data_IF_191034827079
#
_entry.id   IF_191034827079
#
_cell.length_a   1.000
_cell.length_b   1.000
_cell.length_c   1.000
_cell.angle_alpha   90.00
_cell.angle_beta   90.00
_cell.angle_gamma   90.00
#
_symmetry.space_group_name_H-M   'P 1'
#
loop_
_entity.id
_entity.type
_entity.pdbx_description
1 polymer ?
#
# COMPACT_ATOMS: atom_id res chain seq x y z
N UNK A 1 -15.68 14.11 13.55
CA UNK A 1 -14.55 13.96 12.90
C UNK A 1 -14.41 13.79 11.99
N UNK A 2 -14.27 14.19 10.39
CA UNK A 2 -14.90 14.77 9.50
C UNK A 2 -14.25 13.37 8.55
N UNK A 3 -14.86 12.25 8.37
CA UNK A 3 -15.06 10.58 7.78
C UNK A 3 -13.73 10.54 6.25
N UNK A 4 -13.79 12.09 5.76
CA UNK A 4 -12.60 12.45 4.58
C UNK A 4 -11.19 12.34 5.05
N UNK A 5 -11.03 13.22 6.73
CA UNK A 5 -9.54 13.33 7.05
C UNK A 5 -9.06 11.76 7.63
N UNK A 6 -9.89 10.80 7.64
CA UNK A 6 -9.88 8.78 8.50
C UNK A 6 -9.42 8.52 6.90
N UNK A 7 -10.19 8.98 5.90
CA UNK A 7 -9.77 8.50 4.59
C UNK A 7 -8.59 8.63 4.02
N UNK A 8 -8.28 10.07 4.43
CA UNK A 8 -6.43 10.34 3.61
C UNK A 8 -5.71 9.88 4.70
N UNK A 9 -5.87 9.58 5.80
CA UNK A 9 -4.79 9.13 6.57
C UNK A 9 -4.56 8.07 6.68
N UNK A 10 -5.96 6.84 5.83
CA UNK A 10 -5.64 5.73 5.84
C UNK A 10 -4.98 6.06 4.13
N UNK A 11 -5.02 6.34 3.45
CA UNK A 11 -4.47 6.23 2.00
C UNK A 11 -3.31 6.59 2.04
N UNK A 12 -2.93 7.03 3.16
CA UNK A 12 -1.26 7.83 2.95
C UNK A 12 -0.79 6.72 3.67
N UNK A 13 -1.38 6.17 4.55
CA UNK A 13 -0.93 4.56 5.14
C UNK A 13 -0.65 3.77 3.78
N UNK A 14 -1.55 3.64 3.50
CA UNK A 14 -1.60 2.60 2.45
C UNK A 14 -0.52 2.85 1.14
N UNK A 15 -0.11 3.91 0.82
CA UNK A 15 0.96 4.65 -0.12
C UNK A 15 2.41 4.18 0.58
N UNK A 16 2.52 4.50 2.07
CA UNK A 16 3.94 3.86 2.58
C UNK A 16 4.08 3.17 2.44
N UNK A 17 2.93 2.00 3.01
CA UNK A 17 3.09 0.60 2.88
C UNK A 17 3.70 -0.12 1.63
N UNK A 18 3.26 0.42 0.67
CA UNK A 18 3.87 -0.02 -0.70
C UNK A 18 5.14 0.79 -1.38
N UNK A 19 5.27 1.88 -0.70
CA UNK A 19 6.52 2.67 -0.85
C UNK A 19 7.76 1.65 -0.17
N UNK A 20 7.79 1.19 0.95
CA UNK A 20 8.33 0.40 1.80
C UNK A 20 8.84 -1.13 1.09
N UNK A 21 7.61 -1.47 0.85
CA UNK A 21 7.37 -3.13 -0.14
C UNK A 21 8.30 -2.80 -1.42
N UNK A 22 7.96 -1.82 -2.14
CA UNK A 22 8.68 -1.98 -3.48
C UNK A 22 10.29 -1.25 -3.23
N UNK A 23 10.82 -0.60 -2.01
CA UNK A 23 12.01 -0.61 -1.94
C UNK A 23 12.74 -1.77 -1.02
N UNK A 24 12.14 -2.54 -0.53
CA UNK A 24 12.57 -3.77 0.04
C UNK A 24 12.83 -4.66 -1.20
N UNK A 25 11.75 -5.03 -2.14
CA UNK A 25 11.47 -5.94 -3.24
C UNK A 25 13.23 -5.04 -4.32
N UNK A 26 13.56 -3.57 -4.61
CA UNK A 26 14.32 -3.31 -5.55
C UNK A 26 15.48 -3.38 -4.72
N UNK A 27 16.03 -3.54 -3.49
CA UNK A 27 17.35 -3.67 -2.79
C UNK A 27 17.53 -5.20 -2.90
N UNK A 28 16.53 -6.50 -2.46
CA UNK A 28 16.61 -7.74 -2.85
C UNK A 28 15.22 -8.36 -3.40
N UNK A 29 15.34 -8.95 -4.71
CA UNK A 29 14.21 -9.58 -4.96
C UNK A 29 14.10 -10.92 -4.68
N UNK A 30 13.68 -11.69 -3.64
CA UNK A 30 13.04 -12.85 -3.22
C UNK A 30 11.51 -12.91 -3.28
N UNK A 31 11.43 -14.06 -3.42
CA UNK A 31 9.78 -14.21 -3.41
C UNK A 31 8.93 -13.72 -2.48
N UNK A 32 9.82 -13.80 -1.14
CA UNK A 32 9.18 -13.16 0.18
C UNK A 32 8.92 -11.53 -0.27
N UNK A 33 9.47 -10.76 -0.76
CA UNK A 33 9.61 -9.30 -1.40
C UNK A 33 8.62 -9.14 -2.20
N UNK A 34 8.55 -10.15 -3.75
CA UNK A 34 8.02 -10.00 -4.53
C UNK A 34 6.17 -10.05 -4.06
N UNK A 35 6.12 -10.95 -2.71
CA UNK A 35 4.58 -11.30 -2.95
C UNK A 35 4.22 -10.18 -1.81
N UNK A 36 4.93 -9.55 -0.97
CA UNK A 36 4.99 -8.60 -0.01
C UNK A 36 4.80 -7.36 -0.79
N UNK A 37 5.57 -6.87 -2.45
CA UNK A 37 5.04 -5.72 -3.15
C UNK A 37 3.85 -5.91 -3.78
N UNK A 38 3.37 -7.20 -4.26
CA UNK A 38 1.93 -7.75 -4.96
C UNK A 38 0.67 -7.50 -4.12
N UNK A 39 0.91 -8.34 -3.00
CA UNK A 39 -0.13 -7.41 -2.01
C UNK A 39 0.04 -6.37 -1.13
N UNK A 40 0.91 -5.42 -1.29
CA UNK A 40 0.45 -3.59 -0.84
C UNK A 40 -0.44 -3.31 -2.11
N UNK A 41 0.40 -3.53 -3.27
CA UNK A 41 -0.04 -3.27 -4.15
C UNK A 41 -1.74 -3.17 -4.65
N UNK A 42 -2.28 -4.71 -4.40
CA UNK A 42 -3.65 -4.77 -4.42
C UNK A 42 -4.16 -4.77 -3.22
N UNK A 43 -3.95 -4.00 -1.79
CA UNK A 43 -4.66 -3.28 -1.18
C UNK A 43 -4.71 -1.79 -0.82
N UNK A 44 -4.08 -1.14 -1.75
CA UNK A 44 -3.66 0.07 -2.07
C UNK A 44 -4.86 0.26 -3.44
N UNK A 45 -4.87 -0.49 -4.02
CA UNK A 45 -5.38 -0.37 -5.22
C UNK A 45 -7.12 -0.81 -5.03
N UNK A 46 -7.08 -1.83 -4.08
CA UNK A 46 -8.63 -2.26 -3.76
C UNK A 46 -9.53 -1.05 -2.74
N UNK A 47 -8.26 -0.19 -2.01
CA UNK A 47 -8.47 0.96 -1.55
C UNK A 47 -8.92 2.20 -2.04
N UNK A 48 -8.31 2.36 -3.08
CA UNK A 48 -8.58 3.94 -3.97
C UNK A 48 -9.89 3.21 -5.06
N UNK A 49 -10.06 1.92 -5.48
CA UNK A 49 -10.83 1.21 -6.16
C UNK A 49 -12.53 1.10 -5.65
N UNK A 50 -12.58 0.80 -4.46
CA UNK A 50 -13.64 0.77 -4.09
C UNK A 50 -14.71 1.87 -3.41
N UNK A 51 -13.93 3.06 -4.09
CA UNK A 51 -14.36 4.47 -3.12
C UNK A 51 -14.75 4.17 -1.66
N UNK A 52 -14.00 5.25 -0.99
CA UNK A 52 -14.42 6.04 -0.12
C UNK A 52 -15.64 6.83 0.22
#
# INVERSE_FOLDING_TARGET
MNHQILADIELNRKISLFQKAVEAYALNRTLENSMALAKAKAELAAFVLRGV
#
